data_IF_980502176226
#
_entry.id   IF_980502176226
#
_cell.length_a   1.000
_cell.length_b   1.000
_cell.length_c   1.000
_cell.angle_alpha   90.00
_cell.angle_beta   90.00
_cell.angle_gamma   90.00
#
_symmetry.space_group_name_H-M   'P 1'
#
loop_
_entity.id
_entity.type
_entity.pdbx_description
1 polymer ?
#
# COMPACT_ATOMS: atom_id res chain seq x y z
N UNK A 1 -44.75 -16.00 4.68
CA UNK A 1 -44.90 -16.84 5.56
C UNK A 1 -44.10 -17.77 5.82
N UNK A 2 -43.10 -18.17 4.46
CA UNK A 2 -41.54 -19.08 4.29
C UNK A 2 -40.59 -18.68 4.98
N UNK A 3 -39.66 -17.12 4.98
CA UNK A 3 -38.46 -17.06 5.41
C UNK A 3 -38.51 -16.80 7.22
N UNK A 4 -39.99 -16.44 7.98
CA UNK A 4 -39.96 -16.74 9.67
C UNK A 4 -39.81 -18.05 9.71
N UNK A 5 -39.94 -19.53 9.03
CA UNK A 5 -39.56 -20.75 9.47
C UNK A 5 -38.33 -21.25 9.31
N UNK A 6 -37.10 -20.19 8.82
CA UNK A 6 -35.67 -20.91 8.76
C UNK A 6 -35.30 -21.48 9.49
N UNK A 7 -34.20 -22.40 10.28
CA UNK A 7 -33.07 -22.28 10.94
C UNK A 7 -32.45 -21.07 11.24
N UNK A 8 -32.06 -20.88 12.59
CA UNK A 8 -31.52 -19.52 13.28
C UNK A 8 -30.42 -19.27 12.27
N UNK A 9 -29.71 -20.49 11.96
CA UNK A 9 -28.13 -20.83 11.09
C UNK A 9 -28.82 -19.92 9.50
N UNK A 10 -29.54 -20.37 8.91
CA UNK A 10 -29.93 -19.87 7.70
C UNK A 10 -30.15 -18.53 7.99
N UNK A 11 -31.32 -18.11 8.91
CA UNK A 11 -31.13 -16.83 9.13
C UNK A 11 -30.09 -15.67 9.15
N UNK A 12 -29.36 -16.15 9.88
CA UNK A 12 -28.17 -15.23 10.10
C UNK A 12 -27.20 -15.37 8.83
N UNK A 13 -27.08 -16.64 8.03
CA UNK A 13 -26.32 -16.42 6.77
C UNK A 13 -27.12 -15.51 5.73
N UNK A 14 -28.65 -16.10 5.52
CA UNK A 14 -29.14 -15.22 4.78
C UNK A 14 -28.63 -13.57 5.02
N UNK A 15 -28.69 -13.31 6.39
CA UNK A 15 -28.58 -11.58 6.74
C UNK A 15 -27.47 -11.18 6.47
N UNK A 16 -26.51 -11.75 6.52
CA UNK A 16 -24.64 -11.70 5.96
C UNK A 16 -24.72 -11.52 4.74
N UNK A 17 -25.68 -12.37 4.17
CA UNK A 17 -25.49 -12.21 2.38
C UNK A 17 -26.19 -10.88 2.01
N UNK A 18 -27.17 -10.51 2.55
CA UNK A 18 -27.85 -9.53 1.94
C UNK A 18 -27.23 -8.24 3.02
N UNK A 19 -26.93 -8.46 3.93
CA UNK A 19 -26.21 -7.06 4.56
C UNK A 19 -24.74 -7.03 3.65
N UNK A 20 -24.24 -7.48 3.58
CA UNK A 20 -22.48 -7.55 3.06
C UNK A 20 -23.05 -7.02 1.41
N UNK A 21 -23.75 -7.46 0.37
CA UNK A 21 -24.33 -6.83 -0.36
C UNK A 21 -25.47 -5.50 -0.46
N UNK A 22 -25.86 -5.02 0.65
CA UNK A 22 -26.53 -3.49 0.46
C UNK A 22 -25.30 -2.67 1.02
N UNK A 23 -24.40 -3.48 2.02
CA UNK A 23 -23.33 -2.70 2.55
C UNK A 23 -22.21 -2.16 0.81
N UNK A 24 -22.09 -3.26 0.49
CA UNK A 24 -21.57 -2.67 -1.31
C UNK A 24 -22.04 -1.79 -1.94
N UNK A 25 -23.27 -1.56 -1.86
CA UNK A 25 -24.03 -0.59 -2.46
C UNK A 25 -24.34 0.46 -1.59
N UNK A 26 -24.30 0.92 -0.55
CA UNK A 26 -24.84 2.19 0.25
C UNK A 26 -23.28 2.77 0.58
N UNK A 27 -22.20 1.94 0.79
CA UNK A 27 -20.67 2.19 1.10
C UNK A 27 -19.91 2.22 0.18
N UNK A 28 -19.56 3.90 -0.45
CA UNK A 28 -18.66 4.37 -1.75
C UNK A 28 -17.26 4.39 -0.87
N UNK A 29 -15.89 3.88 -1.41
CA UNK A 29 -14.63 4.29 -1.00
C UNK A 29 -13.82 3.93 -2.16
N UNK A 30 -12.90 5.39 -2.47
CA UNK A 30 -12.24 5.29 -3.80
C UNK A 30 -11.15 3.92 -3.76
N UNK A 31 -11.10 3.06 -2.72
CA UNK A 31 -9.56 2.04 -2.37
C UNK A 31 -10.73 1.22 -2.84
N UNK A 32 -12.05 0.75 -3.35
CA UNK A 32 -12.81 -0.45 -3.50
C UNK A 32 -12.76 -1.19 -2.00
N UNK A 33 -12.73 -0.55 -0.98
CA UNK A 33 -13.00 -1.24 0.34
C UNK A 33 -14.10 -2.27 0.79
N UNK A 34 -15.24 -1.42 0.19
CA UNK A 34 -16.42 -1.77 0.01
C UNK A 34 -16.57 -3.38 -0.59
N UNK A 35 -15.66 -3.83 -1.40
CA UNK A 35 -15.45 -5.53 -1.69
C UNK A 35 -15.49 -6.19 -0.59
N UNK A 36 -14.68 -5.95 0.20
CA UNK A 36 -15.05 -6.69 1.58
C UNK A 36 -15.87 -7.01 2.16
N UNK A 37 -17.35 -6.46 2.02
CA UNK A 37 -18.15 -6.75 2.84
C UNK A 37 -19.01 -8.32 1.58
N UNK A 38 -18.65 -7.10 0.08
CA UNK A 38 -18.94 -8.76 -0.83
C UNK A 38 -18.30 -10.05 -0.64
N UNK A 39 -17.07 -9.89 -0.55
CA UNK A 39 -16.00 -11.27 0.19
C UNK A 39 -17.40 -11.95 0.67
N UNK A 40 -17.12 -11.80 2.35
CA UNK A 40 -17.95 -12.43 3.66
C UNK A 40 -19.13 -12.52 2.85
N UNK A 41 -20.17 -12.05 1.88
CA UNK A 41 -21.21 -12.39 1.89
C UNK A 41 -21.33 -13.52 0.76
N UNK A 42 -20.20 -13.29 -0.37
CA UNK A 42 -20.03 -14.57 -1.15
C UNK A 42 -19.23 -15.93 -0.39
N UNK A 43 -19.19 -15.96 0.94
CA UNK A 43 -18.35 -16.76 1.63
C UNK A 43 -19.77 -17.86 2.23
N UNK A 44 -20.76 -16.59 2.79
CA UNK A 44 -21.84 -17.06 3.06
C UNK A 44 -23.13 -17.59 2.79
N UNK A 45 -22.99 -17.16 1.15
CA UNK A 45 -23.52 -17.91 -0.23
C UNK A 45 -23.15 -18.85 -1.07
N UNK A 46 -21.95 -19.10 -1.08
CA UNK A 46 -21.65 -20.32 -0.97
C UNK A 46 -21.82 -21.46 -0.19
N UNK A 47 -21.80 -21.38 1.08
CA UNK A 47 -22.27 -22.02 2.23
C UNK A 47 -23.69 -22.63 2.37
N UNK A 48 -24.94 -21.45 2.06
CA UNK A 48 -26.03 -21.72 1.60
C UNK A 48 -26.22 -22.70 0.49
N UNK A 49 -25.34 -22.38 -0.64
CA UNK A 49 -25.67 -23.22 -2.01
C UNK A 49 -25.44 -24.18 -1.48
N UNK A 50 -24.34 -24.92 -1.26
CA UNK A 50 -24.39 -26.29 -0.95
C UNK A 50 -25.06 -26.87 -0.47
N UNK A 51 -25.95 -26.10 0.93
CA UNK A 51 -26.59 -26.78 2.04
C UNK A 51 -27.97 -27.12 0.44
N UNK A 52 -28.64 -26.47 -0.34
CA UNK A 52 -29.54 -26.11 -1.11
C UNK A 52 -28.92 -27.40 -2.21
N UNK A 53 -27.93 -27.58 -2.65
CA UNK A 53 -27.38 -28.53 -3.98
C UNK A 53 -27.95 -29.86 -2.94
N UNK A 54 -27.53 -30.62 -1.77
CA UNK A 54 -27.81 -32.02 -0.91
C UNK A 54 -29.25 -31.79 -1.63
N UNK A 55 -30.23 -30.72 -1.00
CA UNK A 55 -31.60 -30.90 -1.37
C UNK A 55 -32.35 -31.12 -2.45
N UNK A 56 -31.86 -30.71 -3.72
CA UNK A 56 -32.14 -31.02 -4.91
C UNK A 56 -32.37 -32.33 -5.48
N UNK A 57 -33.94 -32.71 -5.92
CA UNK A 57 -34.44 -33.69 -5.82
C UNK A 57 -34.41 -34.29 -7.49
N UNK A 58 -34.48 -32.98 -8.30
CA UNK A 58 -35.04 -32.54 -9.78
C UNK A 58 -34.00 -33.05 -10.78
N UNK A 59 -33.71 -34.01 -12.01
CA UNK A 59 -32.63 -34.05 -12.59
C UNK A 59 -31.94 -32.92 -13.15
N UNK A 60 -33.16 -32.02 -13.84
CA UNK A 60 -32.75 -30.47 -14.47
C UNK A 60 -31.92 -29.56 -12.99
N UNK A 61 -32.55 -30.04 -11.89
CA UNK A 61 -31.68 -28.91 -10.78
C UNK A 61 -30.45 -29.68 -10.51
N UNK A 62 -30.03 -31.37 -10.69
CA UNK A 62 -28.54 -31.50 -10.72
C UNK A 62 -28.05 -31.52 -11.37
N UNK A 63 -28.74 -31.40 -12.68
CA UNK A 63 -27.73 -31.33 -13.81
C UNK A 63 -27.18 -29.56 -13.76
N UNK A 64 -27.94 -28.43 -13.23
CA UNK A 64 -27.66 -27.14 -12.87
C UNK A 64 -26.53 -26.96 -12.29
N UNK A 65 -26.93 -27.99 -11.24
CA UNK A 65 -25.81 -27.35 -10.12
C UNK A 65 -24.65 -28.22 -10.40
N UNK A 66 -24.43 -29.05 -10.74
CA UNK A 66 -23.34 -29.68 -11.57
C UNK A 66 -22.75 -28.91 -12.39
N UNK A 67 -23.40 -28.19 -13.29
CA UNK A 67 -22.66 -27.46 -14.28
C UNK A 67 -21.68 -25.99 -13.51
N UNK A 68 -22.64 -25.79 -12.45
CA UNK A 68 -21.96 -24.00 -11.70
C UNK A 68 -20.95 -24.81 -10.88
N UNK A 69 -21.10 -26.16 -10.87
CA UNK A 69 -20.01 -27.10 -9.60
C UNK A 69 -18.68 -26.80 -10.35
N UNK A 70 -19.61 -27.35 -11.85
CA UNK A 70 -17.90 -27.65 -12.62
C UNK A 70 -17.52 -26.31 -13.59
N UNK A 71 -18.50 -25.03 -13.44
CA UNK A 71 -17.55 -23.68 -13.97
C UNK A 71 -16.79 -23.05 -12.49
N UNK A 72 -17.44 -23.71 -10.91
CA UNK A 72 -17.00 -22.77 -9.61
C UNK A 72 -15.54 -23.45 -9.92
N UNK A 73 -15.27 -24.87 -10.38
CA UNK A 73 -13.85 -25.60 -10.13
C UNK A 73 -13.25 -25.03 -11.08
N UNK A 74 -13.09 -24.85 -12.13
CA UNK A 74 -12.44 -24.34 -13.38
C UNK A 74 -11.78 -22.92 -12.78
N UNK A 75 -13.04 -21.76 -12.86
CA UNK A 75 -12.59 -20.95 -12.39
C UNK A 75 -11.43 -20.74 -10.92
N UNK A 76 -11.68 -21.61 -10.47
CA UNK A 76 -10.90 -21.56 -8.92
C UNK A 76 -9.08 -22.26 -9.59
N UNK A 77 -9.73 -23.18 -10.16
CA UNK A 77 -8.26 -23.69 -10.79
C UNK A 77 -7.48 -22.56 -11.51
N UNK A 78 -8.05 -21.73 -12.64
CA UNK A 78 -7.71 -20.45 -12.91
C UNK A 78 -6.69 -19.64 -11.91
N UNK A 79 -7.71 -19.30 -10.88
CA UNK A 79 -7.18 -17.92 -9.88
C UNK A 79 -5.97 -19.14 -9.31
N UNK A 80 -5.87 -20.69 -8.79
CA UNK A 80 -5.04 -20.95 -8.05
C UNK A 80 -3.95 -20.84 -9.20
N UNK A 81 -3.53 -21.33 -10.35
CA UNK A 81 -2.57 -21.14 -11.23
C UNK A 81 -2.18 -19.67 -11.52
N UNK A 82 -3.13 -19.12 -11.39
CA UNK A 82 -2.35 -17.11 -11.52
C UNK A 82 -1.27 -16.91 -10.28
N UNK A 83 -2.35 -17.45 -9.35
CA UNK A 83 -1.63 -16.83 -7.65
C UNK A 83 -0.15 -18.11 -7.45
N UNK A 84 -0.25 -18.94 -7.76
CA UNK A 84 0.97 -20.18 -7.75
C UNK A 84 2.16 -19.66 -9.02
N UNK A 85 1.65 -19.19 -10.16
CA UNK A 85 2.77 -18.50 -11.39
C UNK A 85 3.17 -16.92 -10.69
N UNK A 86 2.24 -16.40 -10.17
CA UNK A 86 2.34 -15.32 -9.79
C UNK A 86 3.78 -15.42 -8.47
N UNK A 87 3.17 -16.27 -7.43
CA UNK A 87 4.35 -16.36 -6.62
C UNK A 87 5.46 -16.72 -7.08
N UNK A 88 5.54 -18.07 -8.19
CA UNK A 88 7.03 -18.25 -8.46
C UNK A 88 7.67 -17.32 -9.44
N UNK A 89 7.12 -16.18 -9.85
CA UNK A 89 7.80 -15.27 -10.43
C UNK A 89 8.38 -14.35 -9.71
N UNK A 90 7.76 -14.28 -8.46
CA UNK A 90 8.17 -13.31 -7.27
C UNK A 90 9.37 -14.22 -6.72
N UNK A 91 9.23 -15.53 -6.47
CA UNK A 91 10.72 -16.11 -5.69
C UNK A 91 11.33 -16.41 -6.99
N UNK A 92 11.40 -16.33 -8.12
CA UNK A 92 12.33 -16.55 -9.37
C UNK A 92 13.25 -14.61 -8.90
N UNK A 93 12.43 -14.37 -9.19
CA UNK A 93 12.91 -12.14 -8.93
C UNK A 93 14.11 -12.56 -7.31
N UNK A 94 13.46 -12.68 -6.13
CA UNK A 94 14.09 -12.91 -5.46
C UNK A 94 15.13 -13.76 -5.35
N UNK A 95 15.35 -14.76 -6.06
CA UNK A 95 16.54 -15.53 -5.99
C UNK A 95 17.37 -15.32 -7.44
N UNK A 96 17.10 -14.04 -8.01
CA UNK A 96 17.60 -13.24 -9.05
C UNK A 96 17.98 -14.32 -10.20
N UNK A 97 16.98 -15.44 -10.32
CA UNK A 97 17.07 -16.51 -11.21
C UNK A 97 16.38 -15.40 -13.04
N UNK A 98 15.28 -14.27 -12.51
CA UNK A 98 14.92 -13.24 -13.50
C UNK A 98 15.38 -11.71 -13.36
N UNK A 99 15.15 -11.28 -13.60
CA UNK A 99 15.39 -9.50 -13.44
C UNK A 99 14.86 -9.08 -12.66
N UNK A 100 14.74 -8.64 -11.58
CA UNK A 100 14.05 -7.89 -10.47
C UNK A 100 13.54 -6.72 -11.47
N UNK A 101 12.22 -6.32 -11.28
CA UNK A 101 11.75 -5.42 -11.77
C UNK A 101 12.48 -3.89 -11.08
N UNK A 102 13.08 -3.21 -12.15
CA UNK A 102 13.94 -2.15 -11.74
C UNK A 102 13.48 -1.01 -10.45
N UNK A 103 11.98 -1.26 -10.33
CA UNK A 103 11.19 -0.42 -9.26
C UNK A 103 10.44 -1.03 -8.54
N UNK A 104 11.01 -2.53 -7.88
CA UNK A 104 10.73 -2.67 -6.51
C UNK A 104 11.91 -1.95 -5.90
N UNK A 105 11.22 -1.13 -4.83
CA UNK A 105 12.04 -0.52 -3.61
C UNK A 105 11.98 -1.35 -2.57
N UNK A 106 12.64 -2.12 -3.00
CA UNK A 106 13.18 -2.88 -1.05
C UNK A 106 14.07 -2.42 -0.62
N UNK A 107 13.61 -1.95 0.77
CA UNK A 107 14.39 -1.57 2.20
C UNK A 107 15.68 -1.93 1.79
N UNK A 108 16.97 -1.75 1.91
CA UNK A 108 18.15 -2.28 1.80
C UNK A 108 18.36 -2.38 3.57
N UNK A 109 19.73 -3.14 4.01
CA UNK A 109 19.31 -3.12 5.43
C UNK A 109 20.08 -1.79 6.10
N UNK A 110 21.23 -1.34 4.88
CA UNK A 110 21.24 0.10 5.19
C UNK A 110 19.98 1.30 5.41
N UNK A 111 18.96 1.16 4.91
CA UNK A 111 17.59 1.62 5.06
C UNK A 111 17.02 1.62 6.10
N UNK A 112 17.20 0.40 6.90
CA UNK A 112 16.88 0.03 8.06
C UNK A 112 17.44 0.16 8.91
N UNK A 113 19.00 -0.26 8.72
CA UNK A 113 19.91 0.63 10.24
C UNK A 113 19.41 2.37 10.48
N UNK A 114 19.62 2.94 9.34
CA UNK A 114 19.08 4.61 9.03
C UNK A 114 17.74 4.67 10.25
N UNK A 115 16.57 4.42 9.07
CA UNK A 115 15.21 4.02 10.23
C UNK A 115 15.27 4.31 11.26
N UNK A 116 16.28 3.09 11.98
CA UNK A 116 16.30 2.45 13.60
C UNK A 116 16.97 3.30 14.23
N UNK A 117 18.37 3.87 13.48
CA UNK A 117 18.55 5.57 14.23
C UNK A 117 17.72 6.23 14.28
N UNK A 118 17.09 6.76 13.39
CA UNK A 118 15.93 8.02 13.10
C UNK A 118 15.06 7.29 14.64
N UNK A 119 14.30 6.58 14.18
CA UNK A 119 13.41 5.90 15.78
C UNK A 119 14.02 6.03 17.01
N UNK A 120 15.53 6.02 17.38
CA UNK A 120 16.20 6.10 19.19
C UNK A 120 16.44 7.45 19.13
N UNK A 121 17.23 8.19 17.66
CA UNK A 121 17.89 9.62 18.15
C UNK A 121 17.19 10.40 18.27
N UNK A 122 16.21 10.59 18.08
CA UNK A 122 14.82 11.78 17.00
C UNK A 122 14.04 11.94 18.01
N UNK A 123 13.01 13.16 18.27
CA UNK A 123 11.58 13.46 18.79
C UNK A 123 10.87 12.29 18.13
N UNK A 124 9.85 12.17 18.76
CA UNK A 124 8.62 11.44 18.40
C UNK A 124 7.82 12.12 17.32
N UNK A 125 7.88 13.25 17.69
CA UNK A 125 7.48 14.11 16.41
C UNK A 125 7.79 14.72 15.43
N UNK A 126 9.33 14.52 15.42
CA UNK A 126 9.88 14.76 14.17
C UNK A 126 9.69 14.50 12.83
N UNK A 127 9.78 15.35 11.78
CA UNK A 127 9.36 15.13 10.66
C UNK A 127 10.97 15.30 9.66
N UNK A 128 10.69 14.51 8.51
CA UNK A 128 11.74 14.29 7.89
C UNK A 128 11.33 14.35 6.38
N UNK A 129 12.07 14.38 5.39
CA UNK A 129 12.06 14.85 4.17
C UNK A 129 13.11 13.45 3.29
N UNK A 130 12.80 13.65 2.17
CA UNK A 130 13.44 12.21 1.86
C UNK A 130 13.57 12.04 0.15
N UNK A 131 14.86 11.94 -0.22
CA UNK A 131 15.18 11.71 -1.75
C UNK A 131 14.54 10.82 -2.63
N UNK A 132 13.78 9.72 -1.77
CA UNK A 132 12.79 8.37 -1.85
C UNK A 132 11.50 8.36 -2.44
N UNK A 133 11.30 9.45 -3.07
CA UNK A 133 10.33 9.89 -3.83
C UNK A 133 10.13 9.77 -4.98
N UNK A 134 9.31 8.65 -5.59
CA UNK A 134 9.41 8.44 -6.86
C UNK A 134 8.41 9.55 -7.65
N UNK A 135 8.48 9.43 -8.63
CA UNK A 135 7.79 10.27 -9.76
C UNK A 135 6.37 9.70 -10.04
N UNK A 136 5.54 9.87 -10.32
CA UNK A 136 4.28 9.67 -10.65
C UNK A 136 3.91 8.63 -11.39
N UNK A 137 4.60 8.69 -12.06
CA UNK A 137 5.42 7.38 -13.28
C UNK A 137 5.41 5.97 -12.73
N UNK A 138 5.61 5.84 -11.48
CA UNK A 138 6.19 4.72 -10.74
C UNK A 138 4.94 4.47 -9.83
N UNK A 139 3.64 4.28 -9.83
CA UNK A 139 2.71 3.75 -8.85
C UNK A 139 2.93 3.49 -7.24
N UNK A 140 3.96 2.03 -7.80
CA UNK A 140 4.00 1.47 -6.69
C UNK A 140 4.87 1.84 -5.21
N UNK A 141 5.35 3.02 -5.31
CA UNK A 141 6.11 3.74 -4.55
C UNK A 141 5.29 5.20 -4.04
N UNK A 142 4.70 5.90 -4.30
CA UNK A 142 3.86 6.24 -4.65
C UNK A 142 3.13 6.36 -3.04
N UNK A 143 2.47 4.98 -3.20
CA UNK A 143 1.89 4.05 -1.88
C UNK A 143 2.47 3.85 -1.14
N UNK A 144 3.92 3.37 -1.05
CA UNK A 144 5.01 3.43 0.42
C UNK A 144 5.24 4.37 0.90
N UNK A 145 4.76 4.17 2.41
CA UNK A 145 5.21 4.98 3.53
C UNK A 145 6.04 3.92 4.45
N UNK A 146 7.42 3.71 3.79
CA UNK A 146 8.29 2.65 4.18
C UNK A 146 8.94 2.97 5.16
N UNK A 147 9.34 4.49 5.02
CA UNK A 147 10.45 5.41 6.25
C UNK A 147 9.66 5.35 7.27
N UNK A 148 8.66 6.21 6.93
CA UNK A 148 7.50 6.34 8.06
C UNK A 148 7.45 5.00 9.29
N UNK A 149 6.99 4.17 8.20
CA UNK A 149 6.74 2.69 8.95
C UNK A 149 7.82 2.09 9.81
N UNK A 150 9.01 2.28 9.25
CA UNK A 150 10.19 1.93 10.03
C UNK A 150 10.52 2.61 10.93
N UNK A 151 10.79 4.33 10.77
CA UNK A 151 11.32 4.67 11.79
C UNK A 151 10.07 5.08 12.63
N UNK A 152 8.87 4.77 12.51
CA UNK A 152 7.93 5.53 13.37
C UNK A 152 7.69 7.09 13.31
N UNK A 153 8.52 7.76 12.71
CA UNK A 153 8.55 9.28 12.51
C UNK A 153 8.11 9.48 11.26
N UNK A 154 7.37 11.08 11.32
CA UNK A 154 6.37 11.56 10.18
C UNK A 154 7.34 12.33 9.19
N UNK A 155 7.21 11.42 7.74
CA UNK A 155 7.77 11.91 6.24
C UNK A 155 6.73 13.00 6.13
N UNK A 156 7.92 13.75 5.67
CA UNK A 156 6.72 15.27 4.84
C UNK A 156 6.19 14.70 3.63
N UNK A 157 6.92 13.70 2.65
CA UNK A 157 6.13 13.07 1.70
C UNK A 157 6.68 11.84 2.00
N UNK A 158 5.73 10.63 1.86
CA UNK A 158 5.47 9.57 1.40
C UNK A 158 4.12 9.23 1.45
N UNK A 159 3.96 8.13 0.28
CA UNK A 159 3.28 7.45 0.52
C UNK A 159 1.19 8.49 -0.54
N UNK A 160 2.18 9.38 -1.32
CA UNK A 160 0.96 10.36 -1.81
C UNK A 160 -0.01 9.95 -2.70
N UNK A 161 0.73 8.77 -3.65
CA UNK A 161 -0.33 8.55 -4.51
C UNK A 161 -1.84 7.65 -3.69
N UNK A 162 -1.41 7.03 -2.87
CA UNK A 162 -2.56 6.73 -1.44
C UNK A 162 -3.71 7.81 -1.28
N UNK A 163 -2.44 8.60 -0.90
CA UNK A 163 -3.26 9.86 -0.03
C UNK A 163 -4.39 10.41 -0.65
N UNK A 164 -3.75 10.58 -2.23
CA UNK A 164 -4.95 10.84 -3.11
C UNK A 164 -5.84 10.09 -3.64
N UNK A 165 -5.35 8.95 -4.21
CA UNK A 165 -6.59 7.93 -4.18
C UNK A 165 -7.36 7.35 -3.59
N UNK A 166 -6.80 7.11 -1.91
CA UNK A 166 -8.14 6.61 -1.22
C UNK A 166 -8.23 7.31 0.24
N UNK A 167 -7.58 8.58 0.29
CA UNK A 167 -8.36 9.07 1.57
C UNK A 167 -8.20 10.95 1.03
N UNK A 168 -8.42 11.14 -0.48
CA UNK A 168 -9.60 12.37 -0.86
C UNK A 168 -8.31 13.46 -0.47
N UNK A 169 -6.94 12.97 -0.77
CA UNK A 169 -6.35 14.32 -0.33
C UNK A 169 -6.05 15.07 -1.92
N UNK A 170 -6.58 16.17 -2.19
CA UNK A 170 -6.10 17.26 -3.14
C UNK A 170 -4.75 17.28 -3.71
N UNK A 171 -5.33 16.73 -5.07
CA UNK A 171 -4.06 17.28 -5.96
C UNK A 171 -2.87 18.28 -5.94
N UNK A 172 -3.56 19.00 -5.52
CA UNK A 172 -2.89 20.72 -5.69
C UNK A 172 -2.35 20.32 -4.60
N UNK A 173 -2.32 20.07 -3.31
CA UNK A 173 -1.76 19.87 -2.05
C UNK A 173 -0.28 18.96 -2.08
N UNK A 174 -1.08 17.33 -2.70
CA UNK A 174 0.19 16.64 -3.06
C UNK A 174 1.14 17.47 -3.99
N UNK A 175 0.67 18.09 -5.04
CA UNK A 175 1.51 19.07 -5.91
C UNK A 175 2.65 20.12 -5.19
N UNK A 176 2.09 20.87 -4.52
CA UNK A 176 2.75 21.69 -3.32
C UNK A 176 3.93 20.90 -2.65
N UNK A 177 3.12 19.80 -1.83
CA UNK A 177 4.34 19.39 -1.24
C UNK A 177 5.48 18.73 -1.94
N UNK A 178 5.14 18.12 -3.18
CA UNK A 178 6.06 17.85 -4.09
C UNK A 178 6.68 18.64 -4.86
N UNK A 179 6.51 19.48 -4.84
CA UNK A 179 7.67 20.71 -5.04
C UNK A 179 8.73 21.35 -4.30
N UNK A 180 8.02 21.36 -3.34
CA UNK A 180 9.23 21.88 -1.69
C UNK A 180 9.93 20.26 -2.13
N UNK A 181 9.64 19.03 -1.87
CA UNK A 181 10.77 18.23 -1.85
C UNK A 181 11.34 18.02 -2.37
N UNK A 182 11.46 18.17 -4.07
CA UNK A 182 11.68 18.66 -5.19
C UNK A 182 12.91 19.37 -5.05
N UNK A 183 12.79 20.78 -4.66
CA UNK A 183 13.20 21.48 -4.39
C UNK A 183 14.76 21.28 -3.18
N UNK A 184 14.10 20.36 -2.01
CA UNK A 184 15.14 19.78 -1.00
C UNK A 184 16.01 18.95 -1.30
N UNK A 185 16.22 19.06 -2.70
CA UNK A 185 17.14 17.30 -2.77
C UNK A 185 17.36 17.80 -5.01
N UNK A 186 17.51 18.88 -4.75
CA UNK A 186 17.79 19.51 -6.10
C UNK A 186 19.26 20.15 -5.91
N UNK A 187 19.95 19.82 -7.05
CA UNK A 187 21.21 20.19 -6.60
C UNK A 187 21.73 21.97 -7.13
N UNK A 188 20.99 22.26 -7.83
CA UNK A 188 20.79 24.07 -8.13
C UNK A 188 20.25 24.83 -7.08
N UNK A 189 19.37 23.94 -5.73
CA UNK A 189 18.81 24.86 -4.77
C UNK A 189 19.93 25.32 -3.62
N UNK A 190 19.73 26.70 -3.62
CA UNK A 190 20.74 27.42 -2.35
C UNK A 190 20.95 26.67 -1.66
N UNK A 191 21.94 26.22 -0.39
CA UNK A 191 21.40 25.87 0.97
C UNK A 191 21.25 26.60 1.51
N UNK A 192 21.06 27.54 1.77
CA UNK A 192 20.37 28.59 2.51
C UNK A 192 18.34 28.71 2.09
N UNK A 193 17.81 28.32 0.85
CA UNK A 193 17.23 28.05 0.68
C UNK A 193 16.50 26.86 1.01
N UNK A 194 17.29 25.57 1.09
CA UNK A 194 16.93 24.56 1.45
C UNK A 194 16.88 24.69 2.98
N UNK A 195 17.29 25.37 3.59
CA UNK A 195 17.48 26.06 5.05
C UNK A 195 16.09 26.52 5.38
N UNK A 196 15.73 27.61 4.27
CA UNK A 196 14.60 28.07 4.73
C UNK A 196 13.36 27.26 4.38
N UNK A 197 13.40 26.15 3.00
CA UNK A 197 12.16 25.25 2.99
C UNK A 197 11.62 24.45 4.08
N UNK A 198 12.84 24.24 4.77
CA UNK A 198 12.99 23.01 5.75
C UNK A 198 12.48 23.97 7.13
N UNK A 199 12.46 24.90 7.52
CA UNK A 199 11.86 25.54 8.79
C UNK A 199 10.80 25.86 8.00
N UNK A 200 10.23 26.94 6.98
CA UNK A 200 8.57 26.95 6.50
C UNK A 200 7.81 25.72 6.80
N UNK A 201 8.10 24.31 6.37
CA UNK A 201 7.25 22.88 6.51
C UNK A 201 7.37 22.53 7.67
N UNK A 202 8.33 22.75 8.31
CA UNK A 202 8.53 22.00 9.91
C UNK A 202 9.61 20.71 9.41
N UNK A 203 10.18 20.96 8.41
CA UNK A 203 11.26 19.44 8.36
C UNK A 203 12.58 19.68 9.21
N UNK A 204 12.45 18.49 9.90
CA UNK A 204 14.24 18.31 10.94
C UNK A 204 15.19 18.22 10.25
N UNK A 205 14.73 17.01 9.36
CA UNK A 205 15.93 15.87 8.59
C UNK A 205 15.64 15.51 7.32
N UNK A 206 16.84 15.16 7.14
CA UNK A 206 16.93 15.26 5.56
C UNK A 206 17.37 13.78 5.12
N UNK A 207 16.90 12.96 4.57
CA UNK A 207 17.28 12.07 4.73
C UNK A 207 17.73 11.03 2.98
N UNK A 208 18.82 10.98 3.00
CA UNK A 208 19.15 10.97 1.37
C UNK A 208 19.20 9.22 1.03
N UNK A 209 18.59 9.07 0.45
CA UNK A 209 18.83 7.43 0.01
C UNK A 209 19.54 7.21 -0.94
N UNK A 210 21.15 6.72 -0.84
CA UNK A 210 22.05 6.74 -1.92
C UNK A 210 21.57 5.81 -3.35
N UNK A 211 20.46 4.48 -3.10
CA UNK A 211 19.84 4.59 -4.35
C UNK A 211 18.79 5.04 -5.33
N UNK A 212 19.22 6.14 -4.81
CA UNK A 212 18.09 6.99 -5.64
C UNK A 212 19.24 8.18 -6.46
N UNK A 213 19.08 8.29 -7.24
CA UNK A 213 19.90 8.92 -7.98
C UNK A 213 19.23 10.67 -8.15
N UNK A 214 20.55 11.39 -7.62
CA UNK A 214 20.35 12.73 -7.03
C UNK A 214 21.91 13.38 -6.40
N UNK A 215 22.13 14.61 -6.78
CA UNK A 215 23.47 15.37 -6.66
C UNK A 215 22.70 16.05 -5.31
N UNK A 216 23.31 15.49 -4.39
CA UNK A 216 23.38 16.23 -3.05
C UNK A 216 24.42 17.25 -2.50
N UNK A 217 25.37 17.73 -3.76
CA UNK A 217 25.96 18.40 -3.11
C UNK A 217 25.61 19.81 -2.19
N UNK A 218 24.18 20.20 -2.89
CA UNK A 218 23.83 21.59 -1.67
C UNK A 218 23.76 21.15 -0.21
N UNK A 219 23.78 19.77 -0.24
CA UNK A 219 23.39 19.35 1.42
C UNK A 219 24.94 19.46 1.94
N UNK A 220 25.76 19.52 1.44
CA UNK A 220 27.39 19.36 1.75
C UNK A 220 27.38 20.58 2.91
N UNK A 221 26.84 21.50 3.31
CA UNK A 221 26.99 22.46 4.05
C UNK A 221 26.00 22.22 5.43
N UNK A 222 25.02 21.34 5.51
CA UNK A 222 24.51 20.64 6.53
C UNK A 222 25.15 19.63 7.76
N UNK A 223 24.78 19.75 8.61
CA UNK A 223 25.37 18.72 9.56
C UNK A 223 24.95 17.34 9.49
N UNK A 224 25.93 16.18 9.36
CA UNK A 224 25.68 14.62 9.20
C UNK A 224 25.17 14.26 10.66
N UNK A 225 23.92 13.78 10.44
CA UNK A 225 23.91 13.32 12.06
C UNK A 225 23.89 11.78 12.09
N UNK A 226 24.24 11.06 10.74
CA UNK A 226 24.11 9.86 10.69
C UNK A 226 24.52 9.42 9.00
N UNK A 227 25.42 8.32 9.01
CA UNK A 227 25.67 7.75 7.70
C UNK A 227 26.35 6.72 7.64
N UNK A 228 25.75 5.62 7.02
CA UNK A 228 25.99 4.58 6.46
C UNK A 228 26.07 4.07 4.59
N UNK A 229 26.36 3.10 4.21
CA UNK A 229 26.67 3.04 2.63
C UNK A 229 25.30 3.73 1.50
N UNK A 230 24.15 3.20 2.37
CA UNK A 230 22.96 3.68 1.63
C UNK A 230 22.42 4.78 1.78
N UNK A 231 22.41 5.67 3.01
CA UNK A 231 21.74 6.14 3.40
C UNK A 231 22.61 7.68 4.61
N UNK A 232 22.79 8.75 4.05
CA UNK A 232 23.00 9.54 4.54
C UNK A 232 22.03 10.69 5.49
N UNK A 233 21.82 10.78 6.76
CA UNK A 233 20.51 11.92 7.66
C UNK A 233 21.84 13.28 7.53
N UNK A 234 20.98 14.32 7.34
CA UNK A 234 21.29 15.68 7.41
C UNK A 234 20.05 16.18 8.67
N UNK A 235 20.95 17.08 10.05
CA UNK A 235 19.93 17.87 10.54
C UNK A 235 19.65 18.56 9.70
N UNK A 236 18.15 19.82 9.70
CA UNK A 236 17.79 20.82 9.18
C UNK A 236 18.09 21.95 10.70
N UNK A 237 17.90 21.57 11.02
CA UNK A 237 17.94 22.39 12.56
C UNK A 237 19.11 22.90 12.89
N UNK A 238 19.94 24.11 12.60
CA UNK A 238 21.05 24.84 13.11
C UNK A 238 20.99 25.34 14.48
#
# INVERSE_FOLDING_TARGET
RGLLRLPAECLLANGIVAGGFLAYFLFWHPSYSQLYFVLIAIMFMNLLAVDQVTTVRTRAGKAFCTLCGAVGLATSAVLVINFTGSGMRQLARNLDIIPKYPYVSTASAGDEAAMKWLQSNTPQDAVFATNRIHSMANASDGISSLYTAMSGRQAYMEGYTYAVTNMGVSEAVVAQKQAVNTALFDASTAPEEVLRLCAENGIDYLVCSKQYPGDTSQLSGLVVVYENADVTIYAADQ
#
